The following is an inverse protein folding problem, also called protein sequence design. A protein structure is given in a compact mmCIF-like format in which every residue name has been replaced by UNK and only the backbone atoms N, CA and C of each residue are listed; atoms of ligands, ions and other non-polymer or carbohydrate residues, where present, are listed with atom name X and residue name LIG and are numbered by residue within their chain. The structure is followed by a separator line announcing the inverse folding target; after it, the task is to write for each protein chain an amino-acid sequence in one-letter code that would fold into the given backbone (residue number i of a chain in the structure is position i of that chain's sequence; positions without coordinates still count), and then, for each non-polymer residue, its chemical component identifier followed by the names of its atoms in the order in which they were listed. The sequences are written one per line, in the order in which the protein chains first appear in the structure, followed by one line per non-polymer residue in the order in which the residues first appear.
data_IF_721358964439
#
_entry.id   IF_721358964439
#
_cell.length_a   1.000
_cell.length_b   1.000
_cell.length_c   1.000
_cell.angle_alpha   90.00
_cell.angle_beta   90.00
_cell.angle_gamma   90.00
#
_symmetry.space_group_name_H-M   'P 1'
#
loop_
_entity.id
_entity.type
_entity.pdbx_description
1 polymer ?
#
# COMPACT_ATOMS: atom_id res chain seq x y z
N UNK A 1 15.28 6.13 -20.88
CA UNK A 1 14.69 6.17 -19.52
C UNK A 1 13.82 7.37 -19.95
N UNK A 2 12.72 7.02 -20.29
CA UNK A 2 11.53 7.83 -19.97
C UNK A 2 11.28 7.84 -18.54
N UNK A 3 11.90 8.86 -17.85
CA UNK A 3 11.79 9.35 -16.23
C UNK A 3 11.32 7.78 -15.51
N UNK A 4 11.29 7.24 -14.44
CA UNK A 4 10.81 6.78 -13.83
C UNK A 4 9.87 6.83 -13.03
N UNK A 5 10.06 8.47 -12.44
CA UNK A 5 9.14 9.75 -12.58
C UNK A 5 8.29 9.81 -12.80
N UNK A 6 8.56 10.03 -13.95
CA UNK A 6 7.29 10.20 -15.00
C UNK A 6 5.99 9.22 -14.99
N UNK A 7 6.96 8.22 -14.74
CA UNK A 7 5.80 6.48 -15.55
C UNK A 7 4.88 6.51 -14.12
N UNK A 8 5.64 6.43 -12.61
CA UNK A 8 5.07 6.50 -11.46
C UNK A 8 4.38 7.56 -11.48
N UNK A 9 4.53 9.19 -12.09
CA UNK A 9 3.14 10.03 -11.62
C UNK A 9 2.02 9.76 -12.88
N UNK A 10 2.45 9.42 -14.04
CA UNK A 10 0.78 9.25 -15.36
C UNK A 10 0.57 7.61 -14.19
N UNK A 11 0.92 6.92 -13.99
CA UNK A 11 0.20 5.88 -13.45
C UNK A 11 -0.65 6.39 -11.98
N UNK A 12 0.00 7.11 -11.00
CA UNK A 12 -0.35 7.52 -9.90
C UNK A 12 -2.05 8.18 -10.70
N UNK A 13 -2.20 9.40 -11.76
CA UNK A 13 -3.19 9.98 -12.47
C UNK A 13 -4.00 8.84 -12.86
N UNK A 14 -3.80 8.03 -13.67
CA UNK A 14 -4.81 7.11 -14.13
C UNK A 14 -5.57 6.48 -12.80
N UNK A 15 -4.81 5.76 -11.84
CA UNK A 15 -5.48 5.33 -10.77
C UNK A 15 -6.47 6.16 -9.83
N UNK A 16 -5.82 7.66 -9.76
CA UNK A 16 -6.90 8.97 -8.92
C UNK A 16 -8.03 9.22 -10.30
N UNK A 17 -7.76 8.77 -11.42
CA UNK A 17 -8.90 9.17 -12.34
C UNK A 17 -9.97 7.87 -12.17
N UNK A 18 -9.76 6.59 -12.02
CA UNK A 18 -10.36 5.24 -11.92
C UNK A 18 -11.01 5.75 -10.39
N UNK A 19 -10.75 6.00 -9.37
CA UNK A 19 -10.87 5.80 -8.20
C UNK A 19 -12.24 6.93 -8.09
N UNK A 20 -12.01 8.31 -8.99
CA UNK A 20 -12.66 9.37 -8.99
C UNK A 20 -14.18 8.92 -10.00
N UNK A 21 -13.57 8.38 -10.93
CA UNK A 21 -15.15 7.58 -11.35
C UNK A 21 -15.73 7.21 -10.92
N UNK A 22 -15.06 5.82 -10.76
CA UNK A 22 -16.21 5.15 -8.98
C UNK A 22 -16.65 5.63 -7.88
N UNK A 23 -16.35 7.01 -7.31
CA UNK A 23 -16.88 7.66 -6.19
C UNK A 23 -17.71 8.66 -7.09
N UNK A 24 -18.37 8.77 -7.92
CA UNK A 24 -19.15 9.72 -8.65
C UNK A 24 -20.56 9.54 -8.59
N UNK A 25 -21.50 10.61 -8.46
CA UNK A 25 -22.79 10.25 -7.96
C UNK A 25 -23.89 9.66 -9.21
N UNK A 26 -23.53 8.62 -10.27
CA UNK A 26 -23.72 8.24 -10.74
C UNK A 26 -24.43 6.96 -9.87
N UNK A 27 -25.46 6.29 -9.62
CA UNK A 27 -25.94 5.27 -9.32
C UNK A 27 -25.68 3.72 -9.54
N UNK A 28 -24.99 2.79 -9.69
CA UNK A 28 -24.97 1.63 -10.27
C UNK A 28 -25.98 0.41 -10.08
N UNK A 29 -26.12 -0.47 -11.21
CA UNK A 29 -27.07 -1.75 -10.99
C UNK A 29 -27.18 -2.14 -9.49
N UNK A 30 -28.10 -2.12 -9.09
CA UNK A 30 -28.41 -2.47 -7.32
C UNK A 30 -28.36 -2.04 -6.74
N UNK A 31 -27.69 -0.44 -6.77
CA UNK A 31 -27.53 0.47 -5.57
C UNK A 31 -28.94 1.24 -5.61
N UNK A 32 -28.90 1.62 -4.32
CA UNK A 32 -30.59 2.46 -4.13
C UNK A 32 -29.96 4.09 -4.56
N UNK A 33 -29.43 4.57 -3.80
CA UNK A 33 -28.69 6.12 -3.30
C UNK A 33 -27.22 5.70 -3.28
N UNK A 34 -26.32 7.25 -3.80
CA UNK A 34 -25.20 7.20 -2.87
C UNK A 34 -24.95 8.46 -2.32
N UNK A 35 -25.34 8.33 -1.02
CA UNK A 35 -25.43 9.96 -0.17
C UNK A 35 -23.81 10.98 -0.29
N UNK A 36 -24.44 12.01 -0.50
CA UNK A 36 -23.40 12.97 -1.27
C UNK A 36 -22.71 13.32 -0.28
N UNK A 37 -22.66 13.42 0.89
CA UNK A 37 -21.74 13.50 1.95
C UNK A 37 -20.90 12.17 2.36
N UNK A 38 -21.24 11.46 2.51
CA UNK A 38 -20.31 9.76 2.12
C UNK A 38 -19.52 10.01 1.06
N UNK A 39 -19.74 10.21 -0.24
CA UNK A 39 -19.05 10.07 -1.74
C UNK A 39 -18.10 11.04 -1.14
N UNK A 40 -18.30 12.73 -0.93
CA UNK A 40 -17.69 13.78 -0.28
C UNK A 40 -16.22 13.76 0.97
N UNK A 41 -16.28 12.42 1.37
CA UNK A 41 -15.55 12.05 2.81
C UNK A 41 -14.56 11.12 2.16
N UNK A 42 -15.35 10.23 1.59
CA UNK A 42 -14.43 9.11 0.34
C UNK A 42 -13.30 9.64 -0.31
N UNK A 43 -14.16 10.79 -1.22
CA UNK A 43 -13.17 11.62 -2.43
C UNK A 43 -12.21 12.30 -1.67
N UNK A 44 -12.67 13.30 -0.36
CA UNK A 44 -11.39 13.67 0.54
C UNK A 44 -10.48 12.91 0.76
N UNK A 45 -10.20 11.49 1.38
CA UNK A 45 -9.27 10.65 1.83
C UNK A 45 -8.65 9.87 0.56
N UNK A 46 -9.54 9.75 -0.89
CA UNK A 46 -8.44 9.23 -1.12
C UNK A 46 -7.98 9.88 -2.64
N UNK A 47 -8.68 11.17 -2.76
CA UNK A 47 -8.13 12.29 -4.22
C UNK A 47 -7.19 13.06 -3.11
N UNK A 48 -6.21 12.71 -2.36
CA UNK A 48 -5.47 13.66 -1.77
C UNK A 48 -4.10 13.25 -2.07
N UNK A 49 -4.25 13.16 -3.09
CA UNK A 49 -2.59 12.27 -3.58
C UNK A 49 -2.07 11.29 -3.39
N UNK A 50 -0.09 11.16 -3.11
CA UNK A 50 0.26 10.08 -3.22
C UNK A 50 0.79 9.27 -4.27
N UNK A 51 1.69 8.51 -4.30
CA UNK A 51 2.75 8.45 -5.44
C UNK A 51 1.96 6.52 -5.62
N UNK A 52 1.14 6.45 -5.32
CA UNK A 52 0.65 5.23 -5.29
C UNK A 52 1.31 4.00 -5.82
N UNK A 53 2.13 3.54 -5.25
CA UNK A 53 3.02 2.83 -5.37
C UNK A 53 2.43 1.61 -5.05
N UNK A 54 1.69 0.97 -4.67
CA UNK A 54 0.91 -0.17 -4.49
C UNK A 54 0.51 -0.57 -5.79
N UNK A 55 -0.45 0.53 -5.98
CA UNK A 55 -1.30 0.34 -7.92
C UNK A 55 -0.06 -0.01 -8.71
N UNK A 56 1.22 0.82 -8.60
CA UNK A 56 2.37 0.43 -9.61
C UNK A 56 3.24 -0.56 -9.80
N UNK A 57 3.26 -1.33 -8.05
CA UNK A 57 3.96 -2.89 -8.25
C UNK A 57 2.49 -3.50 -9.12
N UNK A 58 1.54 -3.46 -9.03
CA UNK A 58 0.71 -4.58 -9.72
C UNK A 58 0.89 -4.34 -10.96
N UNK A 59 0.75 -3.10 -11.65
CA UNK A 59 0.78 -2.70 -12.99
C UNK A 59 1.90 -3.20 -13.36
N UNK A 60 3.03 -3.23 -13.14
CA UNK A 60 4.53 -3.37 -13.32
C UNK A 60 4.88 -4.64 -13.44
N UNK A 61 4.21 -5.50 -12.40
CA UNK A 61 4.26 -6.75 -12.15
C UNK A 61 3.88 -7.60 -13.41
N UNK A 62 2.13 -7.03 -13.38
CA UNK A 62 1.46 -7.73 -14.65
C UNK A 62 2.55 -7.63 -16.11
N UNK A 63 3.09 -6.05 -16.21
CA UNK A 63 3.74 -6.31 -17.71
C UNK A 63 4.89 -7.22 -17.65
N UNK A 64 5.19 -7.71 -17.17
CA UNK A 64 6.34 -8.62 -16.97
C UNK A 64 5.64 -9.74 -17.88
N UNK A 65 4.60 -10.07 -18.07
CA UNK A 65 4.35 -11.12 -18.44
C UNK A 65 2.84 -10.72 -19.50
N UNK A 66 2.80 -9.60 -20.18
CA UNK A 66 2.15 -8.95 -21.29
C UNK A 66 0.83 -8.92 -20.93
N UNK A 67 0.35 -9.19 -19.96
CA UNK A 67 -1.09 -8.81 -19.06
C UNK A 67 -1.83 -7.69 -19.12
N UNK A 68 -3.45 -7.92 -19.79
CA UNK A 68 -4.23 -6.52 -19.72
C UNK A 68 -4.10 -5.57 -18.62
N UNK A 69 -3.37 -4.16 -19.13
CA UNK A 69 -2.97 -3.46 -17.83
C UNK A 69 -4.09 -2.88 -17.19
N UNK A 70 -5.72 -2.68 -18.19
CA UNK A 70 -6.72 -2.42 -17.54
C UNK A 70 -7.28 -2.94 -16.77
N UNK A 71 -7.10 -4.51 -16.29
CA UNK A 71 -7.24 -5.05 -15.51
C UNK A 71 -5.73 -5.03 -14.53
N UNK A 72 -5.14 -4.81 -14.67
CA UNK A 72 -4.08 -4.37 -13.84
C UNK A 72 -4.40 -3.18 -13.04
N UNK A 73 -4.54 -2.23 -13.41
CA UNK A 73 -5.40 -0.81 -12.94
C UNK A 73 -6.40 -0.93 -12.48
N UNK A 74 -7.30 -1.54 -12.77
CA UNK A 74 -8.99 -2.22 -11.60
C UNK A 74 -8.21 -2.50 -10.22
N UNK A 75 -7.40 -4.14 -10.71
CA UNK A 75 -6.81 -4.50 -9.21
C UNK A 75 -5.70 -3.88 -8.34
N UNK A 76 -5.11 -2.84 -9.22
CA UNK A 76 -4.62 -1.40 -8.25
C UNK A 76 -5.15 -0.35 -7.91
N UNK A 77 -6.62 0.20 -8.28
CA UNK A 77 -7.70 0.65 -7.69
C UNK A 77 -7.98 0.05 -6.31
N UNK A 78 -8.48 -1.28 -7.04
CA UNK A 78 -9.32 -2.03 -5.48
C UNK A 78 -7.90 -2.20 -3.87
N UNK A 79 -7.20 -2.01 -4.63
CA UNK A 79 -5.70 -2.27 -3.51
C UNK A 79 -5.64 -1.07 -2.92
N UNK A 80 -5.73 0.03 -3.63
CA UNK A 80 -5.53 1.63 -3.17
C UNK A 80 -6.72 2.19 -2.45
N UNK A 81 -8.10 1.37 -3.05
CA UNK A 81 -9.33 1.60 -1.96
C UNK A 81 -9.08 0.88 -0.24
N UNK A 82 -8.64 0.15 -0.31
CA UNK A 82 -7.76 -0.70 0.71
C UNK A 82 -6.84 -0.20 1.41
N UNK A 83 -5.80 0.72 1.01
CA UNK A 83 -4.82 1.45 1.43
C UNK A 83 -5.57 2.68 1.92
N UNK A 84 -6.47 3.22 1.38
CA UNK A 84 -6.85 4.55 1.51
C UNK A 84 -8.05 4.35 2.92
N UNK A 85 -8.97 3.14 2.64
CA UNK A 85 -9.62 2.89 4.03
C UNK A 85 -8.58 3.30 5.39
N UNK A 86 -7.43 2.25 5.42
CA UNK A 86 -6.60 1.82 6.52
C UNK A 86 -6.40 3.49 6.92
N UNK A 87 -5.71 4.24 5.92
CA UNK A 87 -5.10 5.54 6.42
C UNK A 87 -6.39 6.48 7.14
N UNK A 88 -8.09 6.42 6.70
CA UNK A 88 -8.47 6.94 7.04
C UNK A 88 -9.12 6.37 8.70
N UNK A 89 -9.06 5.16 8.66
CA UNK A 89 -9.19 4.64 10.23
C UNK A 89 -8.25 5.14 11.23
N UNK A 90 -6.93 4.83 10.93
CA UNK A 90 -5.94 5.56 11.60
C UNK A 90 -5.28 6.47 11.95
N UNK A 91 -6.16 7.02 11.15
CA UNK A 91 -5.86 9.02 11.22
C UNK A 91 -7.27 9.32 12.54
N UNK A 92 -8.12 8.37 12.94
CA UNK A 92 -9.37 8.49 14.44
C UNK A 92 -8.85 8.31 15.64
N UNK A 93 -9.66 9.51 16.42
CA UNK A 93 -8.64 9.84 17.86
C UNK A 93 -8.77 8.24 18.45
N UNK A 94 -9.15 7.11 18.21
CA UNK A 94 -9.01 6.33 18.76
C UNK A 94 -7.99 5.05 18.33
N UNK A 95 -7.34 5.71 17.12
CA UNK A 95 -5.80 5.24 16.69
C UNK A 95 -4.73 6.50 16.96
N UNK A 96 -4.36 6.77 15.59
CA UNK A 96 -3.14 7.26 16.03
C UNK A 96 -3.59 9.24 15.75
N UNK A 97 -4.64 9.82 15.96
CA UNK A 97 -5.40 10.65 16.33
C UNK A 97 -4.59 11.89 15.38
N UNK A 98 -4.07 11.69 13.94
CA UNK A 98 -3.96 12.51 13.23
C UNK A 98 -4.85 13.91 13.16
N UNK A 99 -4.51 14.97 13.26
CA UNK A 99 -4.97 15.91 12.67
C UNK A 99 -5.21 16.83 10.82
N UNK A 100 -4.12 16.43 10.21
CA UNK A 100 -3.44 16.26 9.31
C UNK A 100 -2.89 15.24 8.11
N UNK A 101 -3.27 15.25 7.15
CA UNK A 101 -2.80 13.66 6.09
C UNK A 101 -2.40 14.22 4.38
N UNK A 102 -0.89 14.33 4.63
CA UNK A 102 -0.49 15.04 3.56
C UNK A 102 -0.63 16.23 2.97
N UNK A 103 -0.84 17.22 4.03
CA UNK A 103 -1.21 18.83 3.96
C UNK A 103 -2.39 18.96 4.61
N UNK A 104 -3.18 18.01 4.15
CA UNK A 104 -4.68 18.52 4.43
C UNK A 104 -5.35 18.22 6.13
N UNK A 105 -6.45 18.81 6.08
CA UNK A 105 -7.34 17.79 7.63
C UNK A 105 -7.39 16.67 6.80
N UNK A 106 -7.44 15.46 8.17
CA UNK A 106 -8.00 14.31 8.08
C UNK A 106 -9.53 14.17 7.45
N UNK A 107 -10.17 13.18 7.56
CA UNK A 107 -11.77 12.87 7.16
C UNK A 107 -12.41 13.54 8.28
N UNK A 108 -11.68 12.86 9.75
CA UNK A 108 -12.60 12.84 10.73
C UNK A 108 -12.66 14.54 11.03
N UNK A 109 -11.18 15.53 10.82
CA UNK A 109 -11.62 16.80 10.98
C UNK A 109 -12.16 17.08 9.81
N UNK A 110 -12.15 17.08 9.06
CA UNK A 110 -12.78 17.65 7.68
C UNK A 110 -14.05 17.04 7.35
N UNK A 111 -15.26 16.28 8.12
CA UNK A 111 -16.47 16.10 8.23
C UNK A 111 -16.89 15.73 9.87
N UNK A 112 -16.95 14.25 10.29
CA UNK A 112 -16.40 14.05 12.14
C UNK A 112 -16.35 12.70 11.65
N UNK A 113 -16.01 11.93 12.72
CA UNK A 113 -15.42 10.62 13.27
C UNK A 113 -16.48 9.28 12.35
N UNK A 114 -17.87 9.88 12.80
CA UNK A 114 -18.80 8.67 12.36
C UNK A 114 -19.21 8.64 10.62
N UNK A 115 -18.46 9.92 9.76
CA UNK A 115 -18.46 9.78 8.38
C UNK A 115 -17.40 9.16 8.12
N UNK A 116 -15.99 9.00 8.69
CA UNK A 116 -14.28 9.09 8.73
C UNK A 116 -14.83 7.70 8.36
N UNK A 117 -15.37 6.98 9.82
CA UNK A 117 -15.73 5.63 9.18
C UNK A 117 -16.51 4.66 8.44
N UNK A 118 -17.67 5.24 8.31
CA UNK A 118 -18.67 5.02 7.15
C UNK A 118 -17.44 5.04 6.13
N UNK A 119 -16.37 6.27 5.79
CA UNK A 119 -16.21 6.33 4.28
C UNK A 119 -15.20 5.15 4.17
N UNK A 120 -14.27 4.55 5.85
CA UNK A 120 -13.35 3.64 5.61
C UNK A 120 -13.75 2.29 5.37
N UNK A 121 -14.99 2.31 5.63
CA UNK A 121 -15.97 0.87 5.57
C UNK A 121 -16.61 0.47 3.91
N UNK A 122 -16.97 1.52 3.53
CA UNK A 122 -17.70 1.79 1.64
C UNK A 122 -15.97 1.50 1.09
N UNK A 123 -15.00 2.10 1.59
CA UNK A 123 -13.74 2.04 0.53
C UNK A 123 -13.01 0.42 0.74
N UNK A 124 -13.67 -0.08 1.81
CA UNK A 124 -12.83 -1.22 1.95
C UNK A 124 -13.81 -2.34 0.82
N UNK A 125 -15.51 -2.02 0.84
CA UNK A 125 -16.21 -2.74 0.71
C UNK A 125 -15.96 -2.39 -1.09
N UNK A 126 -15.97 -1.28 -1.52
CA UNK A 126 -15.51 -0.76 -2.66
C UNK A 126 -14.00 -1.51 -3.61
N UNK A 127 -13.57 -1.70 -2.81
CA UNK A 127 -12.32 -3.06 -2.99
C UNK A 127 -12.51 -4.26 -3.54
N UNK A 128 -13.20 -4.45 -3.39
CA UNK A 128 -14.08 -5.91 -3.70
C UNK A 128 -15.03 -5.65 -4.72
N UNK A 129 -15.72 -4.54 -5.00
CA UNK A 129 -16.70 -4.07 -6.02
C UNK A 129 -15.70 -4.29 -7.11
N UNK A 130 -14.59 -3.54 -7.16
CA UNK A 130 -13.71 -3.29 -8.43
C UNK A 130 -13.79 -4.61 -8.99
N UNK A 131 -12.68 -5.69 -7.71
CA UNK A 131 -12.65 -7.42 -8.32
C UNK A 131 -13.13 -8.00 -8.97
N UNK A 132 -15.00 -7.97 -8.42
CA UNK A 132 -16.23 -8.49 -8.94
C UNK A 132 -16.79 -8.06 -9.72
N UNK A 133 -16.14 -7.01 -10.49
CA UNK A 133 -16.66 -6.18 -11.82
C UNK A 133 -17.14 -6.97 -13.19
N UNK A 134 -18.09 -7.04 -13.76
CA UNK A 134 -18.07 -8.44 -14.67
C UNK A 134 -17.32 -7.93 -16.05
N UNK A 135 -17.42 -6.42 -16.28
CA UNK A 135 -16.39 -5.50 -16.77
C UNK A 135 -14.50 -6.11 -17.20
N UNK A 136 -14.11 -6.36 -16.14
CA UNK A 136 -12.93 -6.69 -16.36
C UNK A 136 -13.72 -8.52 -16.76
N UNK A 137 -13.10 -8.63 -18.16
CA UNK A 137 -12.91 -10.17 -18.65
C UNK A 137 -11.72 -10.77 -18.10
N UNK A 138 -11.70 -11.64 -16.33
CA UNK A 138 -11.33 -12.21 -16.43
C UNK A 138 -11.71 -13.61 -16.15
N UNK A 139 -10.94 -14.72 -15.84
CA UNK A 139 -11.20 -16.18 -15.92
C UNK A 139 -11.83 -16.20 -14.18
N UNK A 140 -12.87 -16.85 -13.81
CA UNK A 140 -13.18 -16.86 -12.62
C UNK A 140 -12.16 -17.49 -11.69
N UNK A 141 -11.13 -18.49 -11.74
CA UNK A 141 -10.43 -18.94 -10.75
C UNK A 141 -9.41 -17.96 -10.72
N UNK A 142 -8.83 -16.64 -11.43
CA UNK A 142 -8.57 -15.61 -11.49
C UNK A 142 -8.57 -14.59 -10.13
N UNK A 143 -9.94 -14.10 -10.94
CA UNK A 143 -10.83 -13.95 -9.83
C UNK A 143 -10.94 -13.86 -8.42
N UNK A 144 -11.32 -14.85 -8.35
CA UNK A 144 -11.45 -15.99 -6.53
C UNK A 144 -9.71 -16.00 -6.12
N UNK A 145 -8.93 -15.91 -7.28
CA UNK A 145 -7.61 -15.80 -6.46
C UNK A 145 -7.40 -14.42 -5.75
N UNK A 146 -7.61 -13.41 -7.14
CA UNK A 146 -7.42 -12.02 -6.26
C UNK A 146 -8.14 -11.51 -5.18
N UNK A 147 -9.21 -12.03 -5.05
CA UNK A 147 -10.29 -11.49 -3.98
C UNK A 147 -9.32 -12.31 -2.50
N UNK A 148 -9.34 -13.74 -2.69
CA UNK A 148 -8.64 -14.20 -1.91
C UNK A 148 -7.20 -13.57 -1.54
N UNK A 149 -6.60 -13.42 -2.03
CA UNK A 149 -5.03 -12.97 -1.71
C UNK A 149 -5.30 -11.25 -1.26
N UNK A 150 -5.91 -10.33 -1.63
CA UNK A 150 -6.39 -9.42 -1.17
C UNK A 150 -7.39 -9.23 0.34
N UNK A 151 -8.17 -10.47 0.09
CA UNK A 151 -9.00 -10.21 1.75
C UNK A 151 -8.19 -10.74 3.14
N UNK A 152 -6.97 -11.67 2.47
CA UNK A 152 -5.91 -12.25 3.56
C UNK A 152 -4.51 -11.07 3.59
N UNK A 153 -4.24 -10.33 2.87
CA UNK A 153 -3.45 -9.46 3.14
C UNK A 153 -4.01 -8.28 3.52
N UNK A 154 -5.38 -7.71 3.60
CA UNK A 154 -5.93 -7.03 4.53
C UNK A 154 -6.38 -7.34 5.51
N UNK A 155 -6.64 -8.41 5.67
CA UNK A 155 -7.50 -8.59 7.10
C UNK A 155 -6.62 -9.03 8.35
N UNK A 156 -7.17 -10.31 9.12
CA UNK A 156 -6.71 -10.60 10.05
C UNK A 156 -4.45 -11.35 9.85
N UNK A 157 -5.17 -12.02 9.20
CA UNK A 157 -3.25 -12.54 8.87
C UNK A 157 -1.99 -11.59 7.85
N UNK A 158 -2.73 -10.38 8.16
CA UNK A 158 -2.18 -9.15 7.01
C UNK A 158 -2.46 -7.95 7.78
N UNK A 159 -2.46 -6.72 7.13
CA UNK A 159 -2.85 -5.38 7.36
C UNK A 159 -3.30 -4.66 8.85
N UNK A 160 -4.53 -5.44 9.10
CA UNK A 160 -5.54 -5.30 10.20
C UNK A 160 -5.21 -6.39 11.26
N UNK A 161 -4.38 -7.76 11.22
CA UNK A 161 -3.89 -7.94 12.44
C UNK A 161 -2.56 -7.04 12.82
N UNK A 162 -2.01 -6.49 11.98
CA UNK A 162 -0.32 -5.60 12.24
C UNK A 162 -0.58 -4.70 12.51
N UNK A 163 -1.95 -4.00 12.58
CA UNK A 163 -2.73 -3.01 13.10
C UNK A 163 -2.83 -2.67 14.87
N UNK A 164 -3.50 -4.11 14.52
CA UNK A 164 -3.38 -4.60 15.81
C UNK A 164 -2.11 -4.88 17.06
N UNK A 165 -1.18 -5.28 16.47
CA UNK A 165 -0.02 -5.55 17.04
C UNK A 165 1.07 -4.47 17.22
N UNK A 166 0.40 -3.25 16.26
CA UNK A 166 1.19 -1.64 16.21
C UNK A 166 0.37 -1.01 17.48
N UNK A 167 -0.79 -1.32 17.75
CA UNK A 167 -1.03 -0.54 19.03
C UNK A 167 -1.07 -1.68 20.40
N UNK A 168 -0.52 -2.93 20.11
CA UNK A 168 -0.69 -3.42 21.41
C UNK A 168 1.14 -3.42 21.94
N UNK A 169 2.03 -2.77 21.05
CA UNK A 169 3.25 -2.29 20.85
C UNK A 169 3.18 -1.31 21.65
N UNK A 170 2.38 -0.28 22.07
CA UNK A 170 2.65 0.89 22.24
C UNK A 170 2.32 0.77 23.94
N UNK A 171 1.90 -0.31 24.41
CA UNK A 171 1.83 -1.23 25.73
C UNK A 171 2.65 -1.89 26.42
N UNK A 172 3.38 -2.94 25.09
CA UNK A 172 3.83 -4.03 25.73
C UNK A 172 5.05 -3.83 24.28
N UNK A 173 6.18 -3.73 24.62
CA UNK A 173 7.32 -3.67 23.73
C UNK A 173 7.30 -4.84 23.18
N UNK A 174 7.37 -5.50 21.52
CA UNK A 174 7.61 -6.82 21.11
C UNK A 174 9.66 -6.68 20.94
N UNK A 175 9.32 -7.61 20.93
CA UNK A 175 11.22 -8.11 20.61
C UNK A 175 11.72 -7.96 19.31
N UNK A 176 12.79 -8.32 18.60
CA UNK A 176 12.92 -7.84 17.29
C UNK A 176 12.34 -9.12 16.30
N UNK A 177 11.56 -10.09 16.52
CA UNK A 177 10.64 -11.48 16.10
C UNK A 177 9.18 -10.20 16.12
N UNK A 178 9.00 -10.08 16.80
CA UNK A 178 7.69 -9.43 17.10
C UNK A 178 7.39 -7.74 16.38
N UNK A 179 8.38 -7.27 16.33
CA UNK A 179 8.58 -5.60 15.16
C UNK A 179 8.74 -6.68 13.85
N UNK A 180 9.65 -7.44 13.33
CA UNK A 180 9.15 -7.51 11.80
C UNK A 180 8.07 -8.42 11.57
N UNK A 181 7.68 -9.39 12.74
CA UNK A 181 6.18 -9.65 12.15
C UNK A 181 4.76 -8.31 12.05
N UNK A 182 5.55 -7.88 13.00
CA UNK A 182 4.28 -6.17 12.78
C UNK A 182 4.34 -5.37 12.00
N UNK A 183 5.62 -5.21 10.95
CA UNK A 183 6.07 -4.57 10.06
C UNK A 183 5.74 -5.09 8.92
N UNK A 184 5.85 -6.69 8.74
CA UNK A 184 5.64 -7.67 7.86
C UNK A 184 4.17 -7.89 7.54
N UNK A 185 3.00 -7.87 8.28
CA UNK A 185 1.70 -7.52 8.75
C UNK A 185 1.36 -5.91 8.27
N UNK A 186 1.57 -5.36 8.75
CA UNK A 186 1.05 -4.03 8.73
C UNK A 186 1.45 -3.24 7.69
N UNK A 187 2.44 -3.06 6.76
CA UNK A 187 2.94 -2.74 5.50
C UNK A 187 3.09 -3.79 4.76
N UNK A 188 3.86 -5.07 5.06
CA UNK A 188 4.94 -5.39 4.26
C UNK A 188 3.41 -6.32 3.09
N UNK A 189 2.38 -7.25 3.71
CA UNK A 189 1.49 -8.04 3.46
C UNK A 189 0.79 -6.78 1.98
N UNK A 190 0.29 -5.71 2.09
CA UNK A 190 -0.57 -5.35 1.01
C UNK A 190 0.64 -5.12 -0.21
N UNK A 191 1.95 -5.10 0.43
CA UNK A 191 3.09 -4.64 -0.91
C UNK A 191 3.78 -5.88 -1.19
N UNK A 192 3.68 -6.69 -0.66
CA UNK A 192 3.97 -8.50 -1.18
C UNK A 192 2.62 -8.73 -2.22
N UNK A 193 1.34 -8.63 -1.71
CA UNK A 193 0.37 -9.00 -2.08
C UNK A 193 -0.13 -7.88 -3.97
N UNK A 194 0.30 -6.79 -3.81
CA UNK A 194 0.86 -5.67 -4.96
C UNK A 194 1.47 -6.91 -5.95
N UNK A 195 2.76 -6.98 -5.47
CA UNK A 195 3.66 -8.22 -6.70
C UNK A 195 3.04 -9.25 -7.10
N UNK A 196 2.44 -9.86 -6.28
CA UNK A 196 1.77 -11.40 -6.61
C UNK A 196 0.07 -11.05 -7.42
N UNK A 197 -0.30 -9.98 -7.19
CA UNK A 197 -1.27 -9.74 -8.12
C UNK A 197 -1.24 -9.66 -9.54
N UNK A 198 -0.28 -9.34 -9.88
CA UNK A 198 -0.23 -8.53 -11.56
C UNK A 198 0.34 -10.20 -11.94
N UNK A 199 1.26 -11.15 -10.95
CA UNK A 199 1.61 -12.42 -11.87
C UNK A 199 -0.06 -13.41 -11.84
N UNK A 200 -1.03 -13.41 -10.39
CA UNK A 200 -2.12 -14.02 -10.44
C UNK A 200 -2.72 -13.58 -12.02
N UNK A 201 -3.01 -12.11 -11.79
CA UNK A 201 -3.57 -11.68 -13.33
C UNK A 201 -3.30 -12.45 -14.75
N UNK A 202 -2.08 -12.78 -14.74
CA UNK A 202 -1.29 -13.03 -15.79
C UNK A 202 -1.28 -14.93 -15.69
N UNK A 203 -2.01 -15.06 -14.84
CA UNK A 203 -1.90 -16.58 -14.35
C UNK A 203 -0.25 -17.49 -14.69
N UNK A 204 0.05 -16.55 -14.49
CA UNK A 204 1.58 -16.88 -14.24
C UNK A 204 1.93 -18.59 -13.42
N UNK A 205 3.42 -19.00 -13.78
CA UNK A 205 3.56 -19.83 -13.06
C UNK A 205 3.66 -19.99 -11.35
N UNK A 206 3.16 -21.03 -10.65
CA UNK A 206 3.80 -20.72 -9.12
C UNK A 206 5.19 -20.22 -8.93
N UNK A 207 5.98 -20.74 -9.24
CA UNK A 207 7.15 -20.53 -8.81
C UNK A 207 7.67 -18.87 -9.38
N UNK A 208 6.98 -18.33 -10.45
CA UNK A 208 7.30 -16.69 -10.71
C UNK A 208 6.31 -15.90 -9.71
N UNK A 209 5.46 -16.33 -9.15
CA UNK A 209 4.11 -16.11 -7.91
C UNK A 209 5.11 -16.05 -7.05
N UNK A 210 5.56 -17.11 -6.64
CA UNK A 210 6.59 -17.29 -5.28
C UNK A 210 7.46 -16.20 -5.48
N UNK A 211 8.35 -16.08 -6.36
CA UNK A 211 9.39 -15.02 -6.56
C UNK A 211 8.55 -13.85 -6.62
N UNK A 212 8.00 -13.30 -7.33
CA UNK A 212 7.46 -11.92 -7.20
C UNK A 212 6.70 -11.83 -5.84
N UNK A 213 6.25 -12.87 -4.77
CA UNK A 213 5.70 -12.58 -3.59
C UNK A 213 7.03 -12.18 -2.48
N UNK A 214 8.05 -13.28 -2.59
CA UNK A 214 9.13 -13.02 -2.03
C UNK A 214 9.78 -11.38 -1.87
N UNK A 215 9.89 -10.81 -3.67
CA UNK A 215 10.55 -9.85 -4.44
C UNK A 215 9.42 -8.77 -3.04
N UNK A 216 8.00 -9.20 -3.28
CA UNK A 216 7.28 -7.73 -2.59
C UNK A 216 7.35 -8.16 -1.22
N UNK A 217 7.62 -9.06 -0.46
CA UNK A 217 8.27 -9.36 0.76
C UNK A 217 9.90 -7.89 1.09
N UNK A 218 10.45 -8.57 0.63
CA UNK A 218 11.87 -7.93 0.98
C UNK A 218 11.95 -6.25 0.26
N UNK A 219 11.08 -5.72 -0.83
CA UNK A 219 10.51 -4.45 -0.77
C UNK A 219 9.71 -3.45 0.32
N UNK A 220 8.90 -4.56 0.53
CA UNK A 220 8.29 -4.23 1.81
C UNK A 220 9.00 -4.14 3.32
N UNK A 221 9.97 -4.67 3.23
CA UNK A 221 10.75 -4.93 5.02
C UNK A 221 11.46 -3.30 4.29
N UNK A 222 11.88 -3.57 3.37
CA UNK A 222 13.13 -1.93 3.46
C UNK A 222 12.11 -0.99 3.09
N UNK A 223 10.81 -0.95 2.73
CA UNK A 223 9.98 0.19 2.69
C UNK A 223 10.06 0.82 4.17
N UNK A 224 9.90 -0.60 5.16
CA UNK A 224 9.49 -0.14 6.32
C UNK A 224 10.90 0.47 7.31
N UNK A 225 11.96 -0.24 6.88
CA UNK A 225 13.13 0.07 7.60
C UNK A 225 13.73 1.37 7.06
N UNK A 226 13.73 1.70 5.84
CA UNK A 226 14.09 3.09 4.99
C UNK A 226 13.40 4.32 5.81
N UNK A 227 11.88 3.78 5.97
CA UNK A 227 11.17 4.94 6.93
C UNK A 227 11.53 5.55 8.22
N UNK A 228 12.00 4.10 9.12
CA UNK A 228 12.56 4.19 10.50
C UNK A 228 13.68 5.03 10.38
N UNK A 229 14.90 5.01 9.20
CA UNK A 229 16.28 5.54 8.67
C UNK A 229 15.66 7.00 8.87
N UNK A 230 14.75 7.56 8.01
CA UNK A 230 14.14 8.58 7.73
C UNK A 230 13.62 9.34 9.09
N UNK A 231 12.87 8.75 9.62
CA UNK A 231 12.36 9.47 11.15
C UNK A 231 13.85 9.66 12.04
N UNK A 232 14.66 9.17 11.73
CA UNK A 232 15.73 9.35 12.99
C UNK A 232 16.91 10.18 12.17
N UNK A 233 17.34 10.58 11.13
CA UNK A 233 17.94 11.24 10.44
C UNK A 233 17.32 12.64 9.70
N UNK A 234 16.19 12.61 9.45
CA UNK A 234 15.53 13.83 8.64
C UNK A 234 15.27 14.96 9.78
N UNK A 235 15.39 16.09 9.26
CA UNK A 235 15.61 17.33 10.41
C UNK A 235 13.71 17.74 10.01
N UNK A 236 12.64 18.12 11.29
CA UNK A 236 11.61 18.97 11.15
C UNK A 236 11.11 19.31 10.66
N UNK A 237 12.19 19.80 9.53
CA UNK A 237 11.10 20.94 8.22
C UNK A 237 10.88 19.67 7.23
N UNK A 238 11.88 18.48 7.12
CA UNK A 238 11.17 17.88 5.78
C UNK A 238 10.30 16.86 5.44
N UNK A 239 10.06 16.85 6.71
CA UNK A 239 8.74 15.46 6.62
C UNK A 239 7.55 15.82 6.18
N UNK A 240 7.18 16.79 6.53
CA UNK A 240 5.74 17.40 5.90
C UNK A 240 4.85 16.44 7.07
N UNK A 241 5.34 15.80 8.21
CA UNK A 241 4.25 15.33 9.13
C UNK A 241 5.80 16.27 10.58
N UNK A 242 4.88 15.93 11.62
CA UNK A 242 5.79 16.42 13.26
C UNK A 242 6.97 15.45 13.06
N UNK A 243 7.89 15.79 12.91
CA UNK A 243 9.23 14.91 12.72
C UNK A 243 9.71 14.27 14.43
N UNK A 244 9.82 12.77 14.31
CA UNK A 244 10.01 12.22 15.97
C UNK A 244 8.70 12.08 16.73
N UNK A 245 7.57 11.83 15.80
CA UNK A 245 6.71 11.46 16.40
C UNK A 245 6.86 10.07 16.84
N UNK A 246 7.35 9.23 16.59
CA UNK A 246 8.02 7.60 16.93
C UNK A 246 8.36 7.77 17.80
N UNK A 247 9.34 8.88 17.65
CA UNK A 247 10.81 8.85 19.03
C UNK A 247 9.67 9.46 19.91
N UNK A 248 8.68 10.46 19.63
CA UNK A 248 8.38 10.66 21.17
C UNK A 248 7.10 9.49 21.78
N UNK A 249 6.63 8.62 20.67
CA UNK A 249 5.68 7.83 20.77
C UNK A 249 6.48 6.40 21.18
N UNK A 250 7.76 6.26 21.42
CA UNK A 250 8.52 5.27 22.08
C UNK A 250 8.57 4.10 21.45
N UNK A 251 8.23 4.00 19.87
CA UNK A 251 8.07 3.05 19.38
C UNK A 251 9.33 1.79 18.63
N UNK A 252 8.75 0.89 19.34
CA UNK A 252 10.39 -0.45 19.05
C UNK A 252 9.83 -0.40 17.33
N UNK A 253 11.41 0.18 16.90
CA UNK A 253 11.80 -0.15 15.83
C UNK A 253 12.96 -0.91 15.57
N UNK A 254 13.21 -1.92 14.46
CA UNK A 254 14.51 -2.02 14.03
C UNK A 254 15.87 -1.34 14.30
N UNK A 255 15.33 0.01 13.92
CA UNK A 255 16.50 1.16 14.00
C UNK A 255 17.07 1.21 15.11
N UNK A 256 15.72 1.39 16.41
CA UNK A 256 16.14 1.40 17.54
C UNK A 256 16.28 0.61 18.50
N UNK A 257 16.66 -0.57 18.03
CA UNK A 257 17.17 -1.83 18.28
C UNK A 257 18.70 -2.16 18.30
N UNK A 258 19.30 -2.04 16.99
CA UNK A 258 20.24 -2.21 16.25
C UNK A 258 20.95 -0.85 15.70
N UNK A 259 20.32 0.00 15.64
CA UNK A 259 21.19 1.72 15.13
C UNK A 259 21.05 1.87 13.20
N UNK A 260 21.17 3.07 13.31
CA UNK A 260 21.33 3.23 11.51
C UNK A 260 22.46 2.84 10.69
N UNK A 261 23.41 2.44 11.24
CA UNK A 261 24.59 1.87 10.49
C UNK A 261 24.15 0.45 9.76
N UNK A 262 23.27 -0.16 11.08
CA UNK A 262 23.11 -1.56 11.17
C UNK A 262 21.70 -1.77 9.63
N UNK A 263 20.91 -0.96 9.92
CA UNK A 263 19.74 -0.87 9.35
C UNK A 263 20.18 -0.34 7.59
N UNK A 264 21.05 0.62 7.13
CA UNK A 264 21.54 0.79 6.23
C UNK A 264 22.38 -0.52 5.86
N UNK A 265 23.04 -1.24 6.18
CA UNK A 265 23.48 -2.52 5.63
C UNK A 265 22.53 -3.56 5.30
N UNK A 266 21.23 -3.68 6.40
CA UNK A 266 20.25 -4.64 5.84
C UNK A 266 19.28 -4.25 4.82
N UNK A 267 19.32 -2.72 4.22
CA UNK A 267 18.61 -2.33 3.65
C UNK A 267 19.73 -2.63 1.77
N UNK A 268 21.12 -2.27 2.05
CA UNK A 268 21.89 -3.17 0.96
C UNK A 268 21.62 -4.43 0.78
N UNK A 269 21.54 -5.49 1.45
CA UNK A 269 21.24 -6.85 1.65
C UNK A 269 19.69 -7.14 1.03
N UNK A 270 18.36 -6.25 1.53
CA UNK A 270 17.51 -6.34 1.01
C UNK A 270 17.68 -5.89 -0.56
N UNK A 271 18.09 -4.78 -0.90
CA UNK A 271 18.41 -4.20 -2.47
C UNK A 271 19.00 -5.42 -3.37
N UNK A 272 19.93 -6.34 -3.19
CA UNK A 272 20.42 -7.42 -3.52
C UNK A 272 19.52 -8.20 -3.39
N UNK A 273 18.74 -8.62 -2.64
CA UNK A 273 18.14 -9.69 -2.94
C UNK A 273 16.94 -9.41 -3.78
N UNK A 274 16.27 -8.41 -3.87
CA UNK A 274 15.11 -7.66 -4.76
C UNK A 274 15.80 -7.56 -6.25
N UNK A 275 16.87 -7.20 -6.41
CA UNK A 275 17.69 -7.52 -7.89
C UNK A 275 17.52 -8.79 -8.31
N UNK A 276 18.35 -9.83 -7.38
CA UNK A 276 18.67 -11.58 -7.80
C UNK A 276 17.26 -11.88 -8.01
N UNK A 277 16.46 -11.27 -7.25
CA UNK A 277 14.81 -12.54 -7.50
C UNK A 277 14.17 -11.87 -8.78
N UNK A 278 14.97 -10.66 -9.65
CA UNK A 278 14.24 -10.09 -11.12
C UNK A 278 14.96 -10.91 -11.70
N UNK A 279 16.15 -11.60 -11.63
CA UNK A 279 17.12 -12.02 -12.67
C UNK A 279 16.71 -12.47 -13.78
N UNK A 280 15.53 -13.74 -13.46
CA UNK A 280 14.58 -14.31 -14.87
C UNK A 280 14.19 -13.53 -15.68
N UNK A 281 13.49 -12.42 -15.27
CA UNK A 281 12.64 -11.73 -16.06
C UNK A 281 13.46 -10.94 -17.14
N UNK A 282 14.80 -10.71 -16.74
CA UNK A 282 15.67 -9.56 -17.83
C UNK A 282 15.59 -8.25 -17.70
N UNK A 283 15.40 -7.68 -18.61
CA UNK A 283 15.48 -6.09 -18.90
C UNK A 283 13.39 -5.85 -18.86
N UNK A 284 12.97 -7.12 -18.97
CA UNK A 284 11.63 -6.58 -18.67
C UNK A 284 11.02 -6.00 -17.26
N UNK A 285 12.14 -6.91 -16.29
CA UNK A 285 12.01 -6.06 -14.61
C UNK A 285 12.49 -4.61 -14.17
N UNK A 286 13.36 -3.94 -15.38
CA UNK A 286 14.10 -3.20 -14.85
C UNK A 286 13.23 -2.05 -14.41
N UNK A 287 11.96 -1.74 -14.65
CA UNK A 287 11.00 -0.58 -13.86
C UNK A 287 10.60 -1.21 -12.11
N UNK A 288 11.04 -2.59 -12.48
CA UNK A 288 10.87 -3.11 -10.95
C UNK A 288 11.84 -3.22 -9.80
N UNK A 289 13.18 -3.53 -10.81
CA UNK A 289 14.51 -2.82 -10.01
C UNK A 289 14.88 -1.21 -9.73
N UNK A 290 13.97 -0.65 -10.52
CA UNK A 290 13.92 0.92 -10.41
C UNK A 290 13.50 1.50 -9.39
N UNK A 291 11.76 0.68 -8.95
CA UNK A 291 11.22 0.53 -7.99
C UNK A 291 11.85 0.59 -6.49
N UNK A 292 12.49 -0.55 -6.12
CA UNK A 292 12.94 -0.94 -5.27
C UNK A 292 14.16 0.09 -4.82
N UNK A 293 15.07 0.38 -5.95
CA UNK A 293 15.86 1.42 -5.47
C UNK A 293 15.01 2.67 -4.76
N UNK A 294 13.74 2.93 -5.84
CA UNK A 294 13.27 4.20 -5.35
C UNK A 294 12.83 4.29 -3.87
N UNK A 295 12.17 2.91 -3.57
CA UNK A 295 11.75 2.93 -2.15
C UNK A 295 13.39 3.11 -1.15
N UNK A 296 14.72 2.40 -1.44
CA UNK A 296 15.31 2.76 -0.61
C UNK A 296 15.90 3.67 -0.49
N UNK A 297 16.11 4.50 -1.32
CA UNK A 297 16.62 5.67 -1.84
C UNK A 297 16.12 7.02 -1.45
N UNK A 298 14.83 6.83 -1.04
CA UNK A 298 14.46 8.16 -1.16
C UNK A 298 14.39 9.09 0.04
N UNK A 299 14.21 10.40 -0.23
CA UNK A 299 14.32 11.48 1.01
C UNK A 299 13.44 12.04 1.88
N UNK A 300 12.17 11.55 0.75
CA UNK A 300 11.22 11.90 2.02
C UNK A 300 9.90 10.65 0.60
#
# INVERSE_FOLDING_TARGET
MEDFTNLLAKNARQIGEMLDAKLSSHIEAGEIARPSRLLAAMRHGVLNGGKRLRPFLVIETARLFDANIEAAQCVGAALEAIHCYSLIHDDLPAMDNDDLRRGKPTVHKAFDEATAILAGDALLTIAFDFLSDDKLELDAKIRLKLINGLARSAGLGGMVGGQVLDLEAETKKPDESGIITLEAMKTGALIRYACEAGAILSNATREDRERLSEFGAAIGLAFQLADDVLDVTSDTKALGKTAGKDIAANKATLVALHGVEWAKHQLEGLMKQADDLLVPFGNKADILKATARFIIERKN
#
